data_IF_183242892897
#
_entry.id   IF_183242892897
#
_cell.length_a   1.000
_cell.length_b   1.000
_cell.length_c   1.000
_cell.angle_alpha   90.00
_cell.angle_beta   90.00
_cell.angle_gamma   90.00
#
_symmetry.space_group_name_H-M   'P 1'
#
loop_
_entity.id
_entity.type
_entity.pdbx_description
1 polymer ?
#
# COMPACT_ATOMS: atom_id res chain seq x y z
N UNK A 1 22.85 -1.61 7.40
CA UNK A 1 21.67 -1.82 6.55
C UNK A 1 22.31 -0.64 5.74
N UNK A 2 23.02 -0.74 4.61
CA UNK A 2 23.88 0.32 4.05
C UNK A 2 24.35 0.04 2.68
N UNK A 3 24.20 -1.02 1.62
CA UNK A 3 24.69 -1.11 0.38
C UNK A 3 23.79 -1.99 -0.48
N UNK A 4 23.17 -3.04 -0.04
CA UNK A 4 21.99 -3.62 -0.69
C UNK A 4 21.03 -2.95 -0.88
N UNK A 5 20.26 -2.11 -0.24
CA UNK A 5 18.71 -1.66 0.02
C UNK A 5 19.55 -0.28 -0.95
N UNK A 6 20.49 0.34 -0.60
CA UNK A 6 21.02 1.71 -1.22
C UNK A 6 20.56 1.48 -2.61
N UNK A 7 21.62 0.41 -3.43
CA UNK A 7 21.26 0.22 -4.74
C UNK A 7 19.90 -0.20 -5.43
N UNK A 8 18.93 -0.95 -4.37
CA UNK A 8 17.99 -1.03 -4.93
C UNK A 8 17.08 0.04 -4.81
N UNK A 9 17.16 0.81 -3.93
CA UNK A 9 16.67 2.25 -3.95
C UNK A 9 17.07 2.95 -5.11
N UNK A 10 18.21 3.11 -5.91
CA UNK A 10 18.67 3.84 -6.87
C UNK A 10 17.62 3.45 -8.03
N UNK A 11 17.23 2.21 -7.84
CA UNK A 11 16.15 1.90 -8.94
C UNK A 11 15.18 2.10 -9.61
N UNK A 12 14.51 3.43 -8.25
CA UNK A 12 13.33 3.97 -7.75
C UNK A 12 13.16 5.08 -8.94
N UNK A 13 12.23 4.99 -9.89
CA UNK A 13 11.68 6.11 -10.54
C UNK A 13 10.43 6.50 -10.48
N UNK A 14 10.60 7.97 -10.28
CA UNK A 14 8.93 8.20 -10.38
C UNK A 14 8.06 8.26 -11.64
N UNK A 15 6.80 8.17 -11.62
CA UNK A 15 5.89 7.88 -12.84
C UNK A 15 4.55 8.18 -12.28
N UNK A 16 3.32 9.11 -13.67
CA UNK A 16 2.42 9.02 -13.22
C UNK A 16 1.08 7.89 -13.60
N UNK A 17 0.51 7.90 -12.58
CA UNK A 17 -0.37 6.94 -12.98
C UNK A 17 -1.30 6.60 -14.10
N UNK A 18 -1.28 7.85 -14.93
CA UNK A 18 -2.00 7.62 -16.43
C UNK A 18 -0.41 7.38 -17.53
N UNK A 19 0.81 7.05 -17.02
CA UNK A 19 1.61 6.70 -17.78
C UNK A 19 1.59 5.23 -18.32
N UNK A 20 1.14 4.70 -17.67
CA UNK A 20 1.24 3.16 -17.65
C UNK A 20 -0.51 2.12 -17.88
N UNK A 21 -1.40 3.37 -17.05
CA UNK A 21 -2.59 2.61 -16.79
C UNK A 21 -3.62 3.43 -17.30
N UNK A 22 -4.63 2.81 -17.50
CA UNK A 22 -6.30 3.86 -18.16
C UNK A 22 -7.06 4.18 -16.99
N UNK A 23 -7.21 5.75 -16.83
CA UNK A 23 -8.08 5.77 -15.11
C UNK A 23 -9.31 6.09 -16.04
N UNK A 24 -10.27 5.94 -15.67
CA UNK A 24 -11.77 5.91 -16.18
C UNK A 24 -13.05 6.77 -14.86
N UNK A 25 -14.24 7.13 -15.19
CA UNK A 25 -14.97 7.04 -14.31
C UNK A 25 -15.71 5.65 -14.65
N UNK A 26 -16.66 4.69 -13.58
CA UNK A 26 -17.13 3.99 -13.11
C UNK A 26 -18.24 4.26 -14.28
N UNK A 27 -19.02 4.73 -14.49
CA UNK A 27 -20.25 5.29 -15.92
C UNK A 27 -19.31 5.53 -16.74
N UNK A 28 -18.37 5.86 -17.19
CA UNK A 28 -17.61 5.71 -18.53
C UNK A 28 -17.17 4.58 -18.83
N UNK A 29 -16.95 3.71 -18.00
CA UNK A 29 -16.25 2.07 -18.35
C UNK A 29 -17.45 1.25 -18.75
N UNK A 30 -18.24 0.92 -18.24
CA UNK A 30 -19.44 0.37 -17.83
C UNK A 30 -19.77 0.52 -19.36
N UNK A 31 -20.08 1.69 -20.48
CA UNK A 31 -20.47 2.51 -21.30
C UNK A 31 -19.88 1.70 -22.29
N UNK A 32 -18.77 1.28 -22.13
CA UNK A 32 -17.65 0.85 -23.24
C UNK A 32 -17.44 -0.52 -22.98
N UNK A 33 -17.36 -1.37 -22.15
CA UNK A 33 -17.31 -2.57 -21.61
C UNK A 33 -18.40 -3.33 -21.29
N UNK A 34 -18.70 -4.41 -22.27
CA UNK A 34 -19.58 -5.48 -21.34
C UNK A 34 -18.69 -6.30 -20.33
N UNK A 35 -19.60 -6.20 -19.04
CA UNK A 35 -18.94 -6.79 -17.89
C UNK A 35 -18.15 -8.33 -17.73
N UNK A 36 -16.63 -7.80 -18.69
CA UNK A 36 -16.28 -9.44 -19.08
C UNK A 36 -15.50 -9.80 -18.01
N UNK A 37 -15.46 -9.40 -16.65
CA UNK A 37 -14.73 -10.11 -15.73
C UNK A 37 -13.67 -9.68 -15.61
N UNK A 38 -13.07 -9.00 -16.39
CA UNK A 38 -11.62 -8.33 -16.35
C UNK A 38 -11.52 -8.18 -15.09
N UNK A 39 -9.64 -8.29 -14.53
CA UNK A 39 -9.19 -7.48 -12.82
C UNK A 39 -9.00 -5.62 -13.16
N UNK A 40 -9.83 -4.93 -12.52
CA UNK A 40 -10.17 -3.94 -12.46
C UNK A 40 -9.72 -3.41 -10.85
N UNK A 41 -9.37 -1.71 -11.09
CA UNK A 41 -9.30 -1.38 -9.56
C UNK A 41 -10.11 -0.26 -9.20
N UNK A 42 -10.77 -0.71 -8.38
CA UNK A 42 -12.07 0.33 -8.11
C UNK A 42 -12.22 1.19 -6.98
N UNK A 43 -11.62 2.65 -7.47
CA UNK A 43 -11.45 3.65 -6.30
C UNK A 43 -12.92 4.43 -6.21
N UNK A 44 -12.77 4.76 -4.77
CA UNK A 44 -14.13 5.53 -4.42
C UNK A 44 -13.81 7.09 -4.38
N UNK A 45 -14.63 7.68 -4.92
CA UNK A 45 -14.37 9.59 -4.54
C UNK A 45 -14.14 10.05 -3.40
N UNK A 46 -14.98 9.44 -2.23
CA UNK A 46 -14.29 9.96 -0.69
C UNK A 46 -13.32 9.27 -0.42
N UNK A 47 -12.31 10.22 0.25
CA UNK A 47 -10.69 10.03 0.54
C UNK A 47 -10.92 9.97 2.07
N UNK A 48 -10.44 9.38 2.98
CA UNK A 48 -9.66 9.28 4.55
C UNK A 48 -8.89 9.16 4.35
N UNK A 49 -7.56 9.75 5.31
CA UNK A 49 -6.76 9.16 5.63
C UNK A 49 -6.00 8.31 6.85
N UNK A 50 -7.57 7.54 7.46
CA UNK A 50 -7.48 6.60 8.17
C UNK A 50 -7.17 5.21 7.44
N UNK A 51 -7.44 4.31 8.28
CA UNK A 51 -7.26 2.83 7.12
C UNK A 51 -8.24 2.49 6.45
N UNK A 52 -9.12 3.30 5.73
CA UNK A 52 -10.01 2.51 5.28
C UNK A 52 -9.66 1.97 4.05
N UNK A 53 -10.25 1.51 3.10
CA UNK A 53 -9.80 1.13 2.02
C UNK A 53 -10.23 1.90 0.88
N UNK A 54 -9.72 2.49 0.44
CA UNK A 54 -10.15 2.96 -0.93
C UNK A 54 -10.06 2.70 -2.28
N UNK A 55 -9.02 1.67 -2.55
CA UNK A 55 -8.33 1.27 -3.63
C UNK A 55 -8.35 -0.16 -3.70
N UNK A 56 -9.56 -1.13 -4.42
CA UNK A 56 -9.30 -2.23 -4.28
C UNK A 56 -9.83 -3.01 -5.17
N UNK A 57 -9.17 -4.21 -6.08
CA UNK A 57 -8.82 -5.17 -6.47
C UNK A 57 -9.91 -5.93 -7.21
N UNK A 58 -10.70 -5.68 -8.14
CA UNK A 58 -11.93 -7.01 -8.32
C UNK A 58 -12.06 -6.92 -9.67
N UNK A 59 -13.21 -7.78 -9.87
CA UNK A 59 -13.94 -7.91 -11.62
C UNK A 59 -14.47 -7.04 -12.01
N UNK A 60 -16.01 -6.66 -10.90
CA UNK A 60 -16.99 -5.84 -10.72
C UNK A 60 -17.18 -5.35 -9.48
N UNK A 61 -18.15 -4.28 -9.75
CA UNK A 61 -18.83 -3.66 -8.17
C UNK A 61 -18.62 -2.81 -8.54
N UNK A 62 -19.83 -1.94 -7.45
CA UNK A 62 -20.14 -0.29 -7.80
C UNK A 62 -18.58 0.50 -7.33
N UNK A 63 -17.79 1.55 -8.38
CA UNK A 63 -17.40 2.36 -7.48
C UNK A 63 -17.28 3.45 -8.47
N UNK A 64 -16.89 4.67 -8.20
CA UNK A 64 -16.89 6.24 -8.41
C UNK A 64 -15.64 6.34 -9.90
N UNK A 65 -14.50 5.60 -9.46
CA UNK A 65 -13.81 5.85 -10.51
C UNK A 65 -13.33 3.93 -10.93
N UNK A 66 -12.49 3.85 -11.99
CA UNK A 66 -11.62 2.51 -12.27
C UNK A 66 -10.44 2.83 -12.96
N UNK A 67 -9.37 1.82 -12.90
CA UNK A 67 -8.01 2.04 -13.59
C UNK A 67 -8.25 0.66 -13.68
N UNK A 68 -7.39 -0.05 -15.14
CA UNK A 68 -7.50 -0.95 -15.75
C UNK A 68 -5.87 -0.69 -16.27
N UNK A 69 -5.31 -2.07 -16.12
CA UNK A 69 -4.30 -3.01 -16.58
C UNK A 69 -3.89 -4.02 -16.30
N UNK A 70 -2.79 -4.63 -16.14
CA UNK A 70 -2.30 -5.76 -15.74
C UNK A 70 -2.60 -6.30 -13.97
N UNK A 71 -2.56 -7.21 -13.82
CA UNK A 71 -3.30 -7.99 -12.53
C UNK A 71 -1.91 -6.99 -11.04
N UNK A 72 -0.76 -7.42 -12.02
CA UNK A 72 0.30 -7.29 -10.69
C UNK A 72 0.31 -5.25 -10.62
N UNK A 73 0.34 -4.71 -11.48
CA UNK A 73 0.14 -3.37 -11.61
C UNK A 73 -1.04 -2.47 -10.86
N UNK A 74 -2.73 -3.40 -11.03
CA UNK A 74 -3.56 -2.76 -9.80
C UNK A 74 -3.61 -3.44 -8.67
N UNK A 75 -2.81 -4.75 -8.68
CA UNK A 75 -2.29 -4.95 -6.88
C UNK A 75 -1.10 -3.66 -6.34
N UNK A 76 -0.28 -3.37 -7.24
CA UNK A 76 0.80 -2.44 -6.48
C UNK A 76 0.11 -1.20 -6.57
N UNK A 77 -0.64 -0.73 -7.46
CA UNK A 77 -1.49 0.46 -7.10
C UNK A 77 -2.77 0.28 -5.79
N UNK A 78 -3.13 -0.67 -6.17
CA UNK A 78 -3.95 -0.83 -4.36
C UNK A 78 -3.40 -0.55 -3.36
N UNK A 79 -1.85 -1.11 -3.50
CA UNK A 79 -1.17 -1.06 -2.55
C UNK A 79 -0.68 0.34 -2.24
N UNK A 80 -0.44 1.12 -2.50
CA UNK A 80 0.33 2.56 -2.75
C UNK A 80 -0.80 3.52 -2.53
N UNK A 81 -1.74 3.26 -3.37
CA UNK A 81 -3.59 4.03 -2.95
C UNK A 81 -3.93 4.04 -1.77
N UNK A 82 -4.32 2.83 -1.35
CA UNK A 82 -4.79 2.70 -0.05
C UNK A 82 -3.56 3.08 1.50
N UNK A 83 -2.23 3.53 1.09
CA UNK A 83 -1.22 3.47 2.17
C UNK A 83 -1.81 5.31 2.82
N UNK A 84 -1.47 5.94 3.60
CA UNK A 84 -1.32 7.13 3.86
C UNK A 84 -1.12 8.26 3.09
N UNK A 85 -0.15 8.20 2.52
CA UNK A 85 0.77 8.82 1.34
C UNK A 85 -0.21 8.66 -0.26
N UNK A 86 -0.33 7.34 -0.07
CA UNK A 86 -1.04 7.39 -1.31
C UNK A 86 -2.32 8.13 -1.44
N UNK A 87 -3.39 8.17 -0.34
CA UNK A 87 -4.45 8.72 0.18
C UNK A 87 -4.78 10.37 0.07
N UNK A 88 -3.41 10.96 0.44
CA UNK A 88 -3.00 11.96 0.85
C UNK A 88 -2.57 12.79 -0.60
N UNK A 89 -2.00 12.06 -1.54
CA UNK A 89 -1.74 12.36 -2.89
C UNK A 89 -2.63 12.39 -4.31
N UNK A 90 -3.74 12.08 -3.59
CA UNK A 90 -5.10 12.08 -4.83
C UNK A 90 -5.44 12.96 -4.07
N UNK A 91 -5.71 13.42 -3.18
CA UNK A 91 -6.48 14.79 -2.87
C UNK A 91 -5.84 16.20 -3.16
N UNK A 92 -7.39 16.72 -3.43
CA UNK A 92 -6.89 18.13 -3.98
C UNK A 92 -5.27 18.93 -2.59
N UNK A 93 -4.73 19.97 -3.03
CA UNK A 93 -3.39 20.44 -2.24
C UNK A 93 -4.02 20.90 -0.67
N UNK A 94 -5.33 22.02 -0.80
CA UNK A 94 -5.75 21.74 0.28
C UNK A 94 -6.69 21.39 1.18
N UNK A 95 -6.38 19.93 0.80
CA UNK A 95 -7.11 19.00 1.52
C UNK A 95 -6.38 18.17 2.34
N UNK A 96 -4.84 18.33 1.73
CA UNK A 96 -3.94 17.48 3.05
C UNK A 96 -3.81 17.72 4.50
N UNK A 97 -3.75 18.43 5.02
CA UNK A 97 -3.86 18.96 6.36
C UNK A 97 -4.97 17.97 6.87
N UNK A 98 -6.13 17.96 6.10
CA UNK A 98 -7.74 17.41 6.67
C UNK A 98 -7.48 15.98 6.65
N UNK A 99 -6.84 15.54 5.97
CA UNK A 99 -6.57 14.42 5.33
C UNK A 99 -8.30 13.67 4.87
N UNK A 100 -8.77 14.35 4.80
CA UNK A 100 -10.36 13.90 4.08
C UNK A 100 -10.81 14.60 2.58
N UNK A 101 -10.86 14.09 2.19
CA UNK A 101 -11.85 15.23 0.79
C UNK A 101 -12.18 14.18 -0.26
N UNK A 102 -12.80 14.77 -1.56
CA UNK A 102 -12.86 14.10 -2.63
C UNK A 102 -11.84 14.36 -3.73
N UNK A 103 -11.69 13.15 -3.99
CA UNK A 103 -10.76 12.87 -5.24
C UNK A 103 -11.37 12.99 -6.69
N UNK A 104 -10.68 13.46 -7.76
CA UNK A 104 -11.36 12.96 -9.54
C UNK A 104 -10.55 12.06 -10.29
N UNK A 105 -11.39 11.91 -11.44
CA UNK A 105 -10.00 11.45 -12.62
C UNK A 105 -8.79 12.45 -12.71
N UNK A 106 -9.10 13.50 -12.70
CA UNK A 106 -7.85 14.03 -13.10
C UNK A 106 -6.77 13.91 -12.42
N UNK A 107 -7.01 14.12 -11.12
CA UNK A 107 -6.01 14.31 -9.39
C UNK A 107 -5.54 12.74 -9.80
N UNK A 108 -6.04 11.59 -9.74
CA UNK A 108 -5.83 10.00 -9.69
C UNK A 108 -4.84 9.95 -10.77
N UNK A 109 -5.50 10.61 -12.28
CA UNK A 109 -4.52 10.61 -13.41
C UNK A 109 -3.03 11.34 -13.09
N UNK A 110 -2.70 12.21 -12.22
CA UNK A 110 -1.36 12.84 -11.98
C UNK A 110 -1.00 12.62 -10.46
N UNK A 111 -1.22 11.34 -10.30
CA UNK A 111 -0.50 11.37 -9.09
C UNK A 111 0.67 10.89 -9.00
N UNK A 112 1.93 11.42 -9.10
CA UNK A 112 3.15 10.62 -8.83
C UNK A 112 3.09 9.32 -7.84
N UNK A 113 3.60 8.84 -8.57
CA UNK A 113 4.24 7.38 -7.90
C UNK A 113 5.44 6.61 -8.01
N UNK A 114 5.85 6.06 -6.71
CA UNK A 114 7.41 5.35 -7.31
C UNK A 114 7.39 4.32 -7.39
N UNK A 115 7.90 3.89 -8.55
CA UNK A 115 8.32 2.48 -9.58
C UNK A 115 9.41 1.97 -9.09
N UNK A 116 9.27 0.42 -8.72
CA UNK A 116 10.80 -0.37 -8.57
C UNK A 116 10.34 -1.74 -8.72
N UNK A 117 10.58 -2.33 -9.72
CA UNK A 117 10.10 -3.67 -10.46
C UNK A 117 11.03 -4.61 -8.99
N UNK A 118 12.33 -4.60 -8.61
CA UNK A 118 12.71 -5.34 -7.06
C UNK A 118 11.91 -5.08 -6.33
N UNK A 119 11.45 -4.17 -5.61
CA UNK A 119 10.50 -4.07 -4.70
C UNK A 119 9.12 -4.04 -4.53
N UNK A 120 8.31 -3.97 -5.61
CA UNK A 120 6.68 -3.99 -6.41
C UNK A 120 6.80 -5.38 -5.91
N UNK A 121 7.07 -6.69 -6.03
CA UNK A 121 6.52 -7.75 -5.81
C UNK A 121 6.31 -8.20 -4.47
N UNK A 122 7.46 -7.65 -3.54
CA UNK A 122 7.12 -7.42 -2.25
C UNK A 122 5.85 -6.70 -1.36
N UNK A 123 5.79 -5.80 -1.98
CA UNK A 123 4.45 -4.59 -1.79
C UNK A 123 3.19 -5.75 -2.59
N UNK A 124 3.25 -6.13 -3.60
CA UNK A 124 1.97 -7.18 -3.87
C UNK A 124 1.87 -8.02 -3.01
N UNK A 125 2.62 -8.83 -2.17
CA UNK A 125 2.27 -9.53 -1.33
C UNK A 125 1.70 -8.94 0.06
N UNK A 126 2.18 -7.74 0.25
CA UNK A 126 1.04 -7.26 1.21
C UNK A 126 0.05 -6.82 1.27
N UNK A 127 -0.46 -6.55 0.31
CA UNK A 127 -1.58 -6.31 -0.70
C UNK A 127 -2.28 -7.22 -0.50
N UNK A 128 -2.09 -8.33 -1.06
CA UNK A 128 -2.90 -9.59 -0.87
C UNK A 128 -3.21 -10.14 0.39
N UNK A 129 -2.55 -10.28 0.98
CA UNK A 129 -2.26 -10.46 2.69
C UNK A 129 -3.39 -9.49 3.48
N UNK A 130 -3.59 -8.59 2.71
CA UNK A 130 -4.62 -7.14 3.72
C UNK A 130 -5.65 -7.55 2.85
N UNK A 131 -6.03 -7.75 1.56
CA UNK A 131 -7.51 -8.42 1.07
C UNK A 131 -7.38 -9.27 1.74
N UNK A 132 -6.99 -10.71 1.59
CA UNK A 132 -7.07 -12.10 2.54
C UNK A 132 -7.81 -11.81 3.82
N UNK A 133 -7.36 -10.96 4.41
CA UNK A 133 -8.05 -11.29 5.70
C UNK A 133 -9.03 -10.07 5.72
N UNK A 134 -8.85 -9.03 5.07
CA UNK A 134 -10.23 -8.22 4.83
C UNK A 134 -11.51 -9.20 4.75
N UNK A 135 -11.34 -10.21 4.02
CA UNK A 135 -12.55 -11.01 2.77
C UNK A 135 -12.61 -11.81 4.21
N UNK A 136 -11.48 -12.47 4.89
CA UNK A 136 -11.63 -13.51 5.90
C UNK A 136 -12.39 -13.17 7.06
N UNK A 137 -12.26 -11.46 7.39
CA UNK A 137 -12.93 -10.91 8.75
C UNK A 137 -13.86 -10.52 8.78
N UNK A 138 -14.68 -10.14 7.14
CA UNK A 138 -15.69 -9.96 6.34
C UNK A 138 -16.77 -11.28 7.00
N UNK A 139 -16.49 -12.53 6.32
CA UNK A 139 -16.97 -13.39 6.51
C UNK A 139 -17.04 -14.50 7.55
N UNK A 140 -16.05 -14.34 8.72
CA UNK A 140 -15.48 -15.00 10.11
C UNK A 140 -15.67 -14.41 11.09
N UNK A 141 -15.60 -12.97 11.00
CA UNK A 141 -15.05 -11.99 11.85
C UNK A 141 -15.90 -11.87 13.29
N UNK A 142 -17.43 -12.51 13.17
CA UNK A 142 -18.01 -12.46 14.45
C UNK A 142 -17.91 -13.37 14.91
N UNK A 143 -16.82 -14.64 14.79
CA UNK A 143 -16.79 -15.52 15.77
C UNK A 143 -14.99 -15.91 15.60
N UNK A 144 -14.14 -15.32 15.53
CA UNK A 144 -12.82 -14.90 15.66
C UNK A 144 -12.30 -13.55 16.41
N UNK A 145 -10.96 -14.23 17.16
CA UNK A 145 -10.60 -13.22 18.03
C UNK A 145 -9.78 -12.17 17.56
N UNK A 146 -9.54 -11.29 18.64
CA UNK A 146 -9.32 -9.85 18.30
C UNK A 146 -7.60 -10.06 17.63
N UNK A 147 -7.27 -11.43 17.34
CA UNK A 147 -5.66 -11.69 16.81
C UNK A 147 -5.97 -11.06 15.41
N UNK A 148 -7.27 -11.59 14.29
CA UNK A 148 -7.23 -11.65 13.24
C UNK A 148 -6.88 -10.04 12.67
N UNK A 149 -7.63 -9.20 13.54
CA UNK A 149 -7.52 -7.67 13.09
C UNK A 149 -6.37 -7.00 13.32
N UNK A 150 -5.58 -7.50 14.80
CA UNK A 150 -4.40 -6.80 14.98
C UNK A 150 -3.52 -7.28 13.95
N UNK A 151 -3.34 -8.71 13.21
CA UNK A 151 -2.30 -9.34 12.28
C UNK A 151 -2.93 -7.88 10.62
N UNK A 152 -4.01 -7.98 10.66
CA UNK A 152 -4.23 -6.97 9.26
C UNK A 152 -3.70 -5.22 9.75
N UNK A 153 -4.14 -5.01 10.56
CA UNK A 153 -3.41 -3.58 11.12
C UNK A 153 -1.91 -3.34 11.33
N UNK A 154 -1.41 -4.78 11.49
CA UNK A 154 0.53 -5.18 11.20
C UNK A 154 0.61 -4.72 10.07
N UNK A 155 0.36 -5.23 8.74
CA UNK A 155 0.30 -4.94 7.42
C UNK A 155 -0.04 -4.05 7.10
N UNK A 156 -1.28 -3.49 7.52
CA UNK A 156 -1.51 -1.93 6.76
C UNK A 156 -0.13 -1.09 6.86
N UNK A 157 -0.23 -1.01 8.59
CA UNK A 157 1.12 -0.22 8.93
C UNK A 157 2.83 -0.28 8.06
N UNK A 158 2.73 -1.69 7.57
CA UNK A 158 3.66 -2.25 7.20
C UNK A 158 3.73 -1.44 5.99
N UNK A 159 2.92 -1.67 5.11
CA UNK A 159 2.45 -0.73 3.84
C UNK A 159 2.41 0.83 4.33
N UNK A 160 2.00 1.15 4.86
CA UNK A 160 2.54 2.73 5.25
C UNK A 160 3.76 2.80 5.18
N UNK A 161 4.69 2.09 6.27
CA UNK A 161 5.92 2.70 6.27
C UNK A 161 6.73 2.13 5.28
N UNK A 162 6.96 1.09 4.51
CA UNK A 162 7.29 0.79 3.16
C UNK A 162 6.92 1.92 2.24
N UNK A 163 5.64 2.20 1.80
CA UNK A 163 6.02 3.73 1.08
C UNK A 163 6.22 4.58 1.81
N UNK A 164 6.34 5.13 3.23
CA UNK A 164 7.26 6.08 3.08
C UNK A 164 8.68 6.02 3.27
N UNK A 165 9.49 4.56 3.38
CA UNK A 165 10.73 4.31 3.05
C UNK A 165 11.11 5.16 1.63
N UNK A 166 9.85 4.55 0.58
CA UNK A 166 9.91 4.52 -1.03
C UNK A 166 10.27 5.91 -1.05
N UNK A 167 9.23 7.09 -0.26
CA UNK A 167 8.84 8.60 -1.17
C UNK A 167 9.94 9.17 0.22
N UNK A 168 10.83 9.16 1.37
CA UNK A 168 11.31 9.57 1.78
C UNK A 168 13.03 8.89 1.93
N UNK A 169 13.69 8.52 1.55
CA UNK A 169 14.52 7.22 2.06
C UNK A 169 15.82 8.12 2.47
N UNK A 170 16.04 9.35 2.53
CA UNK A 170 16.68 10.02 3.39
C UNK A 170 16.78 10.42 4.89
N UNK A 171 15.21 10.47 4.87
CA UNK A 171 15.00 10.52 6.33
C UNK A 171 15.20 8.90 7.10
N UNK A 172 14.97 8.20 6.76
CA UNK A 172 14.93 6.41 7.25
C UNK A 172 16.50 6.30 7.59
N UNK A 173 16.93 6.38 6.10
CA UNK A 173 18.50 6.75 6.18
C UNK A 173 18.95 7.55 7.58
N UNK A 174 18.89 9.37 7.88
CA UNK A 174 19.25 9.57 8.93
C UNK A 174 18.83 9.12 10.17
N UNK A 175 17.80 8.46 10.34
CA UNK A 175 17.19 7.91 11.33
C UNK A 175 17.97 6.33 12.08
N UNK A 176 18.19 5.89 11.29
CA UNK A 176 19.06 4.73 11.10
C UNK A 176 17.74 3.08 11.40
N UNK A 177 16.93 3.74 10.83
CA UNK A 177 15.56 2.95 10.09
C UNK A 177 15.26 2.34 8.83
N UNK A 178 15.19 1.08 8.84
CA UNK A 178 14.38 0.62 7.27
C UNK A 178 13.63 -0.15 7.90
N UNK A 179 12.57 -0.65 6.64
CA UNK A 179 11.39 -1.44 6.62
C UNK A 179 11.33 -2.38 5.68
N UNK A 180 11.83 -2.28 3.96
CA UNK A 180 11.51 -2.46 2.81
C UNK A 180 12.63 -3.82 3.37
N UNK A 181 14.23 -3.38 3.43
CA UNK A 181 14.87 -4.56 3.63
C UNK A 181 15.01 -5.52 4.65
N UNK A 182 14.41 -5.03 5.85
CA UNK A 182 13.87 -6.44 6.52
C UNK A 182 12.93 -7.22 6.02
N UNK A 183 11.69 -6.56 5.22
CA UNK A 183 10.70 -7.45 5.08
C UNK A 183 11.42 -8.34 3.86
N UNK A 184 11.84 -7.53 2.25
CA UNK A 184 12.52 -8.12 1.90
C UNK A 184 12.82 -9.76 2.05
N UNK A 185 13.48 -9.59 3.36
CA UNK A 185 14.43 -10.90 4.02
C UNK A 185 13.19 -11.72 4.54
N UNK A 186 12.14 -11.17 5.25
CA UNK A 186 11.32 -12.16 5.80
C UNK A 186 10.69 -12.89 4.35
N UNK A 187 10.42 -12.35 3.79
CA UNK A 187 9.43 -12.73 2.32
C UNK A 187 10.26 -14.20 1.93
N UNK A 188 11.44 -13.58 1.30
CA UNK A 188 12.51 -14.48 0.77
C UNK A 188 13.10 -15.57 1.38
N UNK A 189 12.00 -15.89 2.57
CA UNK A 189 12.14 -16.75 3.48
C UNK A 189 11.10 -17.82 3.66
N UNK A 190 10.09 -17.13 2.39
CA UNK A 190 8.92 -17.88 2.90
C UNK A 190 8.68 -18.94 1.77
N UNK A 191 8.36 -20.67 1.80
CA UNK A 191 8.56 -21.77 0.95
C UNK A 191 7.57 -21.90 0.27
N UNK A 192 6.54 -21.46 0.24
CA UNK A 192 5.31 -21.23 -0.78
C UNK A 192 4.42 -19.63 -0.75
N UNK A 193 4.78 -19.12 -1.43
CA UNK A 193 4.40 -17.96 -1.31
C UNK A 193 2.89 -17.79 -2.44
N UNK A 194 2.69 -18.86 -2.94
CA UNK A 194 1.31 -18.74 -3.46
C UNK A 194 -0.35 -19.00 -2.47
N UNK A 195 0.28 -19.79 -1.44
CA UNK A 195 -0.30 -20.19 -0.12
C UNK A 195 0.02 -19.07 0.85
N UNK A 196 -1.07 -18.08 0.47
CA UNK A 196 -1.20 -17.06 1.63
C UNK A 196 -1.37 -17.38 2.68
N UNK A 197 -2.09 -17.93 3.35
CA UNK A 197 -2.28 -18.15 4.92
C UNK A 197 -1.17 -19.11 5.48
N UNK A 198 -0.27 -19.87 4.51
CA UNK A 198 0.68 -20.56 5.28
C UNK A 198 1.59 -19.41 5.63
N UNK A 199 1.64 -18.44 4.18
CA UNK A 199 2.87 -16.87 4.12
C UNK A 199 2.59 -16.41 5.07
N UNK A 200 1.18 -16.24 5.86
CA UNK A 200 0.89 -15.61 6.71
C UNK A 200 1.50 -15.61 8.04
N UNK A 201 1.44 -17.45 8.45
CA UNK A 201 2.14 -17.99 9.36
C UNK A 201 3.40 -17.86 9.27
N UNK A 202 4.11 -18.43 8.08
CA UNK A 202 5.67 -18.12 8.17
C UNK A 202 6.18 -17.04 8.84
N UNK A 203 5.47 -15.75 8.11
CA UNK A 203 6.30 -14.49 8.75
C UNK A 203 5.76 -14.16 9.81
N UNK A 204 4.45 -14.51 10.47
CA UNK A 204 4.36 -14.49 12.26
C UNK A 204 5.06 -15.25 13.30
N UNK A 205 5.05 -15.93 12.73
CA UNK A 205 6.43 -16.93 13.03
C UNK A 205 7.89 -16.78 13.79
N UNK A 206 8.05 -16.05 12.17
CA UNK A 206 9.70 -15.01 12.22
C UNK A 206 9.45 -13.85 13.13
N UNK A 207 8.16 -12.87 13.01
CA UNK A 207 8.48 -11.70 13.61
C UNK A 207 8.13 -11.97 15.15
N UNK A 208 7.92 -12.94 15.26
CA UNK A 208 7.59 -13.54 17.28
C UNK A 208 9.17 -13.63 17.59
N UNK A 209 10.26 -13.85 16.78
CA UNK A 209 11.64 -14.19 17.36
C UNK A 209 12.27 -13.23 17.74
N UNK A 210 12.47 -13.10 18.84
CA UNK A 210 13.07 -12.26 19.57
C UNK A 210 14.72 -11.68 18.48
N UNK A 211 14.67 -10.17 18.67
CA UNK A 211 15.80 -9.80 17.98
C UNK A 211 15.32 -9.60 16.39
N UNK A 212 14.17 -10.03 15.78
CA UNK A 212 13.32 -9.73 14.28
C UNK A 212 13.64 -8.17 14.13
N UNK A 213 14.44 -7.52 12.96
CA UNK A 213 14.98 -6.30 12.49
C UNK A 213 13.54 -5.67 12.52
N UNK A 214 12.66 -6.56 11.52
CA UNK A 214 11.29 -5.78 10.98
C UNK A 214 10.57 -5.42 12.19
N UNK A 215 10.49 -6.00 13.51
CA UNK A 215 9.76 -5.92 14.23
C UNK A 215 10.06 -4.83 14.82
N UNK A 216 11.17 -4.71 14.89
CA UNK A 216 11.90 -3.38 15.85
C UNK A 216 11.99 -2.57 15.30
N UNK A 217 12.27 -2.77 13.91
CA UNK A 217 12.14 -1.02 13.37
C UNK A 217 10.70 -0.41 12.93
N UNK A 218 9.82 -1.34 12.75
CA UNK A 218 8.17 -1.20 12.57
C UNK A 218 7.78 -0.83 14.16
N UNK A 219 8.47 -0.92 15.51
CA UNK A 219 8.10 -0.31 17.04
C UNK A 219 8.86 1.24 16.99
N UNK A 220 10.49 1.20 16.32
CA UNK A 220 10.38 2.27 16.27
C UNK A 220 10.13 3.25 15.03
N UNK A 221 9.31 2.76 14.03
CA UNK A 221 8.54 4.22 13.25
C UNK A 221 7.23 4.18 14.49
N UNK A 222 6.92 3.35 14.73
CA UNK A 222 5.97 4.23 15.78
C UNK A 222 5.77 5.82 16.82
N UNK A 223 7.66 5.91 16.91
CA UNK A 223 7.80 6.75 17.46
C UNK A 223 8.53 8.25 16.65
N UNK A 224 8.71 7.62 15.48
CA UNK A 224 8.78 8.85 14.02
C UNK A 224 7.56 9.32 13.24
N UNK A 225 6.52 8.40 13.65
CA UNK A 225 5.24 9.00 12.75
C UNK A 225 5.18 10.70 13.23
N UNK A 226 5.58 11.22 14.50
CA UNK A 226 4.87 13.02 14.77
C UNK A 226 6.22 13.50 14.22
N UNK A 227 7.64 12.96 13.40
CA UNK A 227 8.24 14.29 12.45
C UNK A 227 7.71 13.74 11.38
N UNK A 228 7.54 12.95 10.95
CA UNK A 228 6.87 12.62 9.44
C UNK A 228 5.52 13.54 9.51
N UNK A 229 4.36 13.55 10.15
CA UNK A 229 3.75 14.42 10.26
C UNK A 229 4.16 16.23 9.82
N UNK A 230 5.29 16.45 10.87
CA UNK A 230 5.60 17.65 10.76
C UNK A 230 6.25 18.16 8.94
N UNK A 231 7.01 17.21 8.35
CA UNK A 231 7.68 17.08 7.33
C UNK A 231 6.60 17.52 6.60
N UNK A 232 5.53 16.58 6.61
CA UNK A 232 4.29 16.64 5.06
C UNK A 232 3.30 17.77 5.39
N UNK A 233 3.26 18.86 6.71
CA UNK A 233 3.20 20.21 6.48
C UNK A 233 4.22 20.73 6.24
N UNK A 234 5.31 21.12 6.53
CA UNK A 234 6.32 21.81 5.94
C UNK A 234 6.41 21.92 4.36
N UNK A 235 6.19 20.67 3.36
CA UNK A 235 6.34 20.60 2.19
C UNK A 235 5.37 20.84 1.63
N UNK A 236 3.98 21.39 1.70
CA UNK A 236 2.72 21.36 1.46
C UNK A 236 2.32 22.84 1.37
N UNK A 237 2.45 24.07 2.65
CA UNK A 237 2.58 24.74 2.22
C UNK A 237 3.28 25.57 1.39
#
# INVERSE_FOLDING_TARGET
>A
MKQELKKILELNHTAKIKDFVQVKTYASYIKQNDDRGEDILLIKKNISADNNIIALVGKSGKSDYIITGDFNTLCYLSFFLNSIWGKVSILPKHKFEDGQGQTNVLLIKNTDIIRNTEIEPYCILVERIISFLAIYLEKYGINVDNHSDTIKRFFENLRNFIVMELMMPQLFEKNDVSIIYPWIKEVNLITNPDDISDSITQIFTSLFKSGNPLMENMNKMRLFITQFTQYMSERNG
#
